data_IF_360942985909
#
_entry.id   IF_360942985909
#
_cell.length_a   1.000
_cell.length_b   1.000
_cell.length_c   1.000
_cell.angle_alpha   90.00
_cell.angle_beta   90.00
_cell.angle_gamma   90.00
#
_symmetry.space_group_name_H-M   'P 1'
#
loop_
_entity.id
_entity.type
_entity.pdbx_description
1 polymer ?
#
# COMPACT_ATOMS: atom_id res chain seq x y z
N UNK A 1 15.85 -10.49 -2.76
CA UNK A 1 16.33 -9.36 -2.45
C UNK A 1 16.64 -9.04 -1.35
N UNK A 2 17.66 -8.47 -0.55
CA UNK A 2 17.88 -7.64 0.87
C UNK A 2 18.73 -6.77 0.53
N UNK A 3 18.31 -5.65 1.24
CA UNK A 3 19.48 -4.63 1.38
C UNK A 3 20.45 -4.31 2.75
N UNK A 4 21.26 -3.97 3.00
CA UNK A 4 21.86 -3.45 4.04
C UNK A 4 22.04 -1.64 3.57
N UNK A 5 21.59 -1.24 4.62
CA UNK A 5 22.18 0.44 4.38
C UNK A 5 22.84 0.70 6.39
N UNK A 6 24.07 1.44 6.15
CA UNK A 6 24.47 1.67 7.63
C UNK A 6 24.96 3.23 7.02
N UNK A 7 24.98 3.68 8.28
CA UNK A 7 25.90 5.15 8.14
C UNK A 7 26.32 4.99 10.25
N UNK A 8 26.85 5.97 10.62
CA UNK A 8 27.21 5.94 12.41
C UNK A 8 26.15 5.81 12.61
N UNK A 9 24.53 6.03 12.67
CA UNK A 9 23.78 6.33 13.58
C UNK A 9 22.57 5.11 13.16
N UNK A 10 22.67 4.87 12.17
CA UNK A 10 21.71 3.25 12.06
C UNK A 10 22.28 2.54 11.45
N UNK A 11 21.55 1.12 11.41
CA UNK A 11 21.79 0.18 10.26
C UNK A 11 20.20 -0.06 10.46
N UNK A 12 19.91 -0.13 8.97
CA UNK A 12 18.14 -0.58 8.22
C UNK A 12 18.55 -1.60 7.20
N UNK A 13 17.75 -2.50 7.48
CA UNK A 13 17.85 -3.57 6.67
C UNK A 13 16.44 -3.67 5.56
N UNK A 14 16.47 -3.64 4.16
CA UNK A 14 14.66 -4.07 3.34
C UNK A 14 15.46 -4.93 2.83
N UNK A 15 14.13 -5.16 2.57
CA UNK A 15 13.66 -6.14 1.56
C UNK A 15 13.69 -5.50 -0.32
N UNK A 16 13.81 -6.12 -0.94
CA UNK A 16 13.81 -6.20 -2.30
C UNK A 16 12.18 -6.37 -2.58
N UNK A 17 11.99 -5.84 -3.55
CA UNK A 17 10.86 -6.41 -4.84
C UNK A 17 11.20 -6.34 -6.23
N UNK A 18 10.50 -7.35 -6.95
CA UNK A 18 10.27 -7.82 -8.41
C UNK A 18 9.52 -6.28 -9.34
N UNK A 19 10.13 -5.59 -9.98
CA UNK A 19 9.52 -4.66 -10.60
C UNK A 19 9.56 -5.03 -11.98
N UNK A 20 9.41 -6.04 -12.52
CA UNK A 20 9.73 -6.67 -14.02
C UNK A 20 10.90 -6.92 -14.71
N UNK A 21 10.49 -7.25 -15.64
CA UNK A 21 11.62 -7.50 -16.87
C UNK A 21 12.52 -7.65 -16.51
N UNK A 22 13.03 -8.78 -15.47
CA UNK A 22 14.16 -9.47 -14.73
C UNK A 22 14.57 -8.16 -13.64
N UNK A 23 14.42 -7.27 -12.88
CA UNK A 23 14.43 -5.91 -12.13
C UNK A 23 14.01 -6.19 -11.11
N UNK A 24 14.99 -6.17 -10.02
CA UNK A 24 15.04 -6.23 -8.50
C UNK A 24 14.94 -4.67 -7.86
N UNK A 25 14.39 -4.19 -7.25
CA UNK A 25 14.37 -3.14 -6.84
C UNK A 25 14.68 -3.10 -5.07
N UNK A 26 15.32 -2.11 -4.22
CA UNK A 26 15.28 -1.54 -3.11
C UNK A 26 14.74 -0.25 -3.15
N UNK A 27 14.11 -0.28 -2.23
CA UNK A 27 13.46 1.32 -1.78
C UNK A 27 14.22 1.46 0.10
N UNK A 28 15.03 2.41 0.05
CA UNK A 28 15.33 3.00 1.60
C UNK A 28 14.80 4.52 2.01
N UNK A 29 14.54 4.55 2.83
CA UNK A 29 14.33 5.91 3.44
C UNK A 29 15.50 6.39 4.43
N UNK A 30 16.77 7.37 4.51
CA UNK A 30 17.26 7.37 5.55
C UNK A 30 16.74 8.65 6.64
N UNK A 31 17.07 7.94 7.60
CA UNK A 31 16.74 9.18 9.05
C UNK A 31 17.60 9.89 9.38
N UNK A 32 18.95 10.06 8.51
CA UNK A 32 19.79 10.97 9.23
C UNK A 32 20.38 11.36 8.29
N UNK A 33 21.73 12.44 8.11
CA UNK A 33 22.52 13.03 7.30
C UNK A 33 23.60 12.60 7.25
N UNK A 34 24.18 12.61 6.06
CA UNK A 34 25.70 11.56 6.06
C UNK A 34 26.22 10.82 5.21
N UNK A 35 27.28 9.85 5.45
CA UNK A 35 27.29 8.70 4.43
C UNK A 35 26.70 7.70 4.84
N UNK A 36 26.13 7.14 3.68
CA UNK A 36 25.24 5.46 4.08
C UNK A 36 26.62 5.08 2.81
N UNK A 37 26.50 3.74 3.43
CA UNK A 37 27.44 2.62 2.51
C UNK A 37 25.76 1.52 2.37
N UNK A 38 25.72 1.22 1.24
CA UNK A 38 25.11 -0.26 1.28
C UNK A 38 25.46 -1.06 0.48
N UNK A 39 24.90 -2.71 0.94
CA UNK A 39 25.01 -3.88 0.25
C UNK A 39 23.74 -4.22 -0.02
N UNK A 40 23.66 -4.72 -1.04
CA UNK A 40 22.36 -5.79 -2.03
C UNK A 40 22.73 -7.09 -1.84
N UNK A 41 21.87 -8.28 -1.63
CA UNK A 41 22.29 -9.71 -1.79
C UNK A 41 20.99 -10.13 -2.40
N UNK A 42 21.51 -11.35 -2.85
CA UNK A 42 20.58 -11.85 -3.37
C UNK A 42 20.91 -13.45 -3.87
N UNK A 43 20.06 -14.29 -4.47
CA UNK A 43 20.20 -15.64 -4.33
C UNK A 43 20.96 -16.04 -6.11
N UNK A 44 20.78 -15.19 -6.44
CA UNK A 44 21.34 -15.32 -8.28
C UNK A 44 21.87 -14.15 -8.49
N UNK A 45 22.76 -13.33 -7.98
CA UNK A 45 23.93 -12.89 -8.24
C UNK A 45 24.68 -12.31 -7.01
N UNK A 46 26.07 -12.03 -7.36
CA UNK A 46 27.12 -11.74 -6.65
C UNK A 46 26.61 -10.28 -6.00
N UNK A 47 27.20 -10.04 -4.05
CA UNK A 47 26.78 -8.91 -3.82
C UNK A 47 27.50 -7.62 -4.16
N UNK A 48 26.21 -6.50 -4.40
CA UNK A 48 26.22 -4.86 -5.11
C UNK A 48 26.55 -3.92 -3.65
N UNK A 49 27.49 -3.56 -3.54
CA UNK A 49 28.40 -2.26 -2.45
C UNK A 49 28.29 -1.14 -3.03
N UNK A 50 27.91 -0.16 -2.29
CA UNK A 50 28.19 1.18 -2.95
C UNK A 50 28.14 2.01 -1.74
N UNK A 51 28.06 3.16 -1.78
CA UNK A 51 27.61 4.66 -0.67
C UNK A 51 26.97 5.79 -1.57
N UNK A 52 26.16 6.47 -0.45
CA UNK A 52 25.86 7.91 -1.06
C UNK A 52 26.06 8.47 0.21
N UNK A 53 25.56 10.02 -0.26
CA UNK A 53 25.33 10.86 0.69
C UNK A 53 24.05 11.57 0.60
N UNK A 54 23.35 11.26 2.27
CA UNK A 54 22.34 11.87 2.70
C UNK A 54 22.53 13.55 2.82
N UNK A 55 21.64 14.48 2.04
CA UNK A 55 21.57 15.64 2.75
C UNK A 55 20.55 16.19 3.55
N UNK A 56 20.50 17.46 4.01
CA UNK A 56 18.94 17.59 4.87
C UNK A 56 18.30 17.80 3.93
N UNK A 57 16.96 17.53 4.64
CA UNK A 57 15.40 17.45 4.49
C UNK A 57 15.37 18.70 4.32
N UNK A 58 14.84 18.81 2.66
CA UNK A 58 14.00 20.19 2.09
C UNK A 58 12.78 20.37 1.86
N UNK A 59 12.41 21.51 1.82
CA UNK A 59 10.69 21.95 1.48
C UNK A 59 9.81 21.37 2.55
N UNK A 60 8.81 21.01 2.42
CA UNK A 60 8.07 20.10 3.16
C UNK A 60 8.05 19.29 3.36
N UNK A 61 9.61 18.25 3.52
CA UNK A 61 9.44 16.65 4.82
C UNK A 61 9.92 17.13 5.86
N UNK A 62 8.93 17.22 6.72
CA UNK A 62 8.99 17.21 8.47
C UNK A 62 9.04 15.40 8.82
N UNK A 63 9.48 14.89 7.57
CA UNK A 63 9.60 13.29 8.34
C UNK A 63 8.11 12.20 8.08
N UNK A 64 8.24 11.55 8.90
CA UNK A 64 6.35 10.55 8.99
C UNK A 64 5.57 10.88 9.67
N UNK A 65 4.17 10.95 9.53
CA UNK A 65 3.62 10.66 10.95
C UNK A 65 3.45 9.83 11.96
N UNK A 66 3.76 10.22 13.02
CA UNK A 66 3.75 9.36 14.32
C UNK A 66 2.62 9.45 15.41
N UNK A 67 1.94 8.73 16.23
CA UNK A 67 1.72 9.26 17.50
C UNK A 67 2.65 9.96 18.39
N UNK A 68 1.68 11.08 18.60
CA UNK A 68 2.52 11.96 20.14
C UNK A 68 1.61 12.34 20.78
N UNK A 69 2.40 12.12 21.95
CA UNK A 69 1.37 12.58 23.64
C UNK A 69 0.48 11.48 23.30
N UNK A 70 0.65 10.24 23.38
CA UNK A 70 -0.41 9.17 22.99
C UNK A 70 -1.84 9.66 22.67
N UNK A 71 -2.24 10.39 22.85
CA UNK A 71 -3.55 10.80 21.89
C UNK A 71 -3.39 11.80 20.84
N UNK A 72 -2.03 12.32 20.52
CA UNK A 72 -2.07 13.36 19.18
C UNK A 72 -1.38 12.57 18.23
N UNK A 73 -1.20 13.24 16.58
CA UNK A 73 -0.31 12.67 15.78
C UNK A 73 0.64 14.20 15.42
N UNK A 74 2.03 13.72 15.12
CA UNK A 74 2.85 14.88 14.70
C UNK A 74 3.64 14.48 13.78
N UNK A 75 4.28 15.17 12.97
CA UNK A 75 5.64 14.66 12.03
C UNK A 75 6.96 14.39 13.05
N UNK A 76 7.63 13.81 12.39
CA UNK A 76 8.90 13.22 13.14
C UNK A 76 9.72 14.73 13.63
N UNK A 77 9.38 15.37 12.86
CA UNK A 77 10.48 16.78 13.44
C UNK A 77 9.40 17.80 14.13
N UNK A 78 8.56 17.05 14.68
CA UNK A 78 7.63 17.86 15.97
C UNK A 78 6.34 18.43 15.50
N UNK A 79 6.07 18.80 14.44
CA UNK A 79 5.35 19.85 13.62
C UNK A 79 4.28 18.83 13.76
N UNK A 80 3.06 19.54 14.68
CA UNK A 80 1.63 18.89 14.63
C UNK A 80 1.18 18.21 13.48
N UNK A 81 0.39 17.20 13.57
CA UNK A 81 -0.23 17.12 12.46
C UNK A 81 -1.96 16.72 12.98
N UNK A 82 -2.95 17.72 12.08
CA UNK A 82 -4.38 17.37 12.21
C UNK A 82 -4.84 16.66 10.78
N UNK A 83 -4.99 15.49 11.21
CA UNK A 83 -5.91 14.58 10.11
C UNK A 83 -7.09 15.62 9.69
N UNK A 84 -7.08 15.49 8.86
CA UNK A 84 -7.95 16.30 7.78
C UNK A 84 -8.15 14.82 6.51
N UNK A 85 -9.08 14.04 6.53
CA UNK A 85 -9.41 12.90 5.81
C UNK A 85 -10.38 12.80 4.58
N UNK A 86 -10.04 12.52 3.26
CA UNK A 86 -11.18 11.97 2.67
C UNK A 86 -11.46 10.46 2.35
N UNK A 87 -12.38 9.67 1.77
CA UNK A 87 -11.94 8.56 1.23
C UNK A 87 -12.14 8.64 -0.33
N UNK A 88 -11.56 7.72 -0.76
CA UNK A 88 -11.66 7.56 -2.52
C UNK A 88 -11.33 6.62 -2.81
N UNK A 89 -12.11 5.38 -2.62
CA UNK A 89 -11.70 3.97 -2.61
C UNK A 89 -10.89 3.37 -3.61
N UNK A 90 -11.37 3.98 -5.24
CA UNK A 90 -11.09 3.31 -6.28
C UNK A 90 -10.46 4.04 -6.77
N UNK A 91 -9.90 5.43 -6.47
CA UNK A 91 -9.11 6.70 -7.01
C UNK A 91 -8.15 6.13 -8.13
N UNK A 92 -7.17 5.42 -7.25
CA UNK A 92 -6.14 5.12 -8.46
C UNK A 92 -6.59 4.38 -9.91
N UNK A 93 -7.70 3.34 -9.54
CA UNK A 93 -7.74 2.93 -10.86
C UNK A 93 -9.00 3.18 -11.61
N UNK A 94 -9.37 5.04 -11.78
CA UNK A 94 -9.97 5.55 -12.48
C UNK A 94 -8.97 5.84 -13.71
N UNK A 95 -9.85 6.06 -14.84
CA UNK A 95 -9.14 7.19 -15.63
C UNK A 95 -8.54 8.13 -15.24
N UNK A 96 -7.24 8.60 -16.50
CA UNK A 96 -6.18 9.19 -15.94
C UNK A 96 -6.81 11.05 -15.67
N UNK A 97 -8.03 11.17 -16.58
CA UNK A 97 -8.65 12.32 -16.22
C UNK A 97 -9.06 12.49 -14.70
N UNK A 98 -9.86 11.35 -14.26
CA UNK A 98 -10.47 11.14 -12.73
C UNK A 98 -9.52 11.39 -11.62
N UNK A 99 -8.07 10.84 -11.96
CA UNK A 99 -7.02 10.77 -11.30
C UNK A 99 -6.42 11.99 -11.39
N UNK A 100 -6.49 13.14 -12.50
CA UNK A 100 -5.55 14.29 -12.27
C UNK A 100 -6.78 14.97 -11.83
N UNK A 101 -8.28 15.26 -11.82
CA UNK A 101 -9.27 16.49 -11.55
C UNK A 101 -9.14 15.82 -9.77
N UNK A 102 -8.82 14.34 -9.30
CA UNK A 102 -9.05 14.35 -7.79
C UNK A 102 -7.47 14.95 -7.22
N UNK A 103 -6.60 14.81 -7.93
CA UNK A 103 -5.23 15.67 -7.40
C UNK A 103 -5.33 16.63 -7.37
N UNK A 104 -6.14 17.57 -8.29
CA UNK A 104 -5.80 19.14 -8.46
C UNK A 104 -7.27 19.45 -6.80
N UNK A 105 -8.04 18.35 -7.21
CA UNK A 105 -9.18 19.20 -5.74
C UNK A 105 -8.34 19.13 -4.77
N UNK A 106 -7.26 17.79 -4.44
CA UNK A 106 -6.80 17.53 -3.16
C UNK A 106 -5.99 18.74 -2.84
N UNK A 107 -5.41 19.34 -3.55
CA UNK A 107 -4.06 20.52 -3.85
C UNK A 107 -4.65 22.11 -3.12
N UNK A 108 -5.99 22.23 -3.67
CA UNK A 108 -7.00 22.96 -3.34
C UNK A 108 -7.90 23.08 -1.95
N UNK A 109 -7.77 21.78 -1.54
CA UNK A 109 -8.58 21.42 -0.47
C UNK A 109 -7.65 21.41 0.87
N UNK A 110 -8.66 21.35 1.96
CA UNK A 110 -7.88 21.03 3.56
C UNK A 110 -7.37 19.42 3.75
N UNK A 111 -7.84 19.02 2.97
CA UNK A 111 -7.21 17.58 2.94
C UNK A 111 -6.14 17.30 2.62
N UNK A 112 -5.54 16.66 4.03
CA UNK A 112 -4.12 16.25 4.17
C UNK A 112 -4.04 14.51 4.20
N UNK A 113 -4.79 13.90 3.97
CA UNK A 113 -4.94 12.34 4.04
C UNK A 113 -5.83 11.78 2.72
N UNK A 114 -5.66 10.86 2.10
CA UNK A 114 -6.77 10.31 1.57
C UNK A 114 -6.44 8.69 1.54
N UNK A 115 -7.80 8.10 1.84
CA UNK A 115 -7.86 6.64 1.95
C UNK A 115 -8.59 5.66 0.85
N UNK A 116 -7.32 4.90 0.16
CA UNK A 116 -7.73 4.55 -1.02
C UNK A 116 -7.44 2.90 -0.74
N UNK A 117 -8.04 1.66 -1.78
CA UNK A 117 -7.59 0.35 -1.97
C UNK A 117 -6.75 0.02 -2.90
N UNK A 118 -6.05 -1.07 -2.67
CA UNK A 118 -4.57 -1.52 -3.20
C UNK A 118 -5.41 -2.18 -4.08
N UNK A 119 -6.41 -3.09 -4.03
CA UNK A 119 -6.86 -3.92 -4.52
C UNK A 119 -8.30 -3.27 -5.08
N UNK A 120 -8.83 -3.63 -6.59
CA UNK A 120 -9.83 -2.86 -7.04
C UNK A 120 -10.87 -3.51 -6.43
N UNK A 121 -12.24 -2.51 -6.55
CA UNK A 121 -13.66 -2.82 -5.72
C UNK A 121 -14.59 -3.01 -6.69
N UNK A 122 -15.26 -4.13 -6.36
CA UNK A 122 -16.62 -4.56 -7.11
C UNK A 122 -17.93 -3.56 -6.28
N UNK A 123 -18.58 -2.55 -6.67
CA UNK A 123 -19.46 -1.75 -6.00
C UNK A 123 -20.37 -0.82 -7.16
N UNK A 124 -21.49 -0.86 -6.42
CA UNK A 124 -22.30 -0.49 -7.56
C UNK A 124 -22.55 1.15 -7.64
N UNK A 125 -21.92 2.09 -7.20
CA UNK A 125 -21.38 3.02 -7.73
C UNK A 125 -19.74 3.31 -8.71
N UNK A 126 -19.23 2.09 -8.74
CA UNK A 126 -17.99 2.36 -9.92
C UNK A 126 -18.58 1.00 -10.71
N UNK A 127 -19.57 0.82 -11.63
CA UNK A 127 -19.20 -0.05 -12.79
C UNK A 127 -18.10 -0.73 -13.38
N UNK A 128 -16.78 0.30 -13.20
CA UNK A 128 -15.94 0.29 -14.34
C UNK A 128 -15.28 -1.02 -14.21
N UNK A 129 -14.75 -1.42 -15.07
CA UNK A 129 -13.68 -2.47 -14.82
C UNK A 129 -12.82 -1.44 -14.02
N UNK A 130 -11.56 -2.46 -14.23
CA UNK A 130 -10.47 -1.03 -13.19
C UNK A 130 -9.28 -1.47 -14.26
N UNK A 131 -8.31 -0.21 -14.37
CA UNK A 131 -7.62 -0.11 -15.64
C UNK A 131 -6.48 -1.52 -15.53
N UNK A 132 -6.35 -2.00 -14.56
CA UNK A 132 -5.05 -3.63 -14.50
C UNK A 132 -5.49 -4.15 -13.08
N UNK A 133 -5.10 -5.29 -13.19
CA UNK A 133 -5.07 -6.27 -12.08
C UNK A 133 -3.59 -6.50 -10.97
N UNK A 134 -3.45 -6.44 -10.03
CA UNK A 134 -2.78 -7.09 -9.09
C UNK A 134 -1.40 -8.02 -9.11
N UNK A 135 -2.24 -9.41 -9.69
CA UNK A 135 -1.65 -10.85 -10.59
C UNK A 135 -1.18 -10.73 -12.03
N UNK A 136 -0.72 -11.52 -11.56
CA UNK A 136 -0.76 -11.83 -13.28
C UNK A 136 -1.85 -13.26 -13.68
N UNK A 137 -2.61 -13.35 -15.21
CA UNK A 137 -3.49 -14.18 -15.17
C UNK A 137 -4.80 -12.87 -15.33
N UNK A 138 -6.15 -13.87 -15.58
CA UNK A 138 -7.03 -13.07 -16.38
C UNK A 138 -8.11 -12.99 -15.59
N UNK A 139 -9.01 -11.84 -15.10
CA UNK A 139 -10.31 -11.72 -14.87
C UNK A 139 -11.51 -12.45 -15.67
N UNK A 140 -12.99 -12.79 -14.69
CA UNK A 140 -13.91 -13.20 -15.71
C UNK A 140 -14.10 -12.21 -16.92
N UNK A 141 -14.74 -13.10 -17.73
CA UNK A 141 -15.47 -12.52 -18.62
C UNK A 141 -16.42 -11.12 -17.86
N UNK A 142 -16.18 -9.91 -18.20
CA UNK A 142 -16.90 -9.18 -17.86
C UNK A 142 -18.02 -8.35 -18.33
N UNK A 143 -18.30 -9.02 -20.18
CA UNK A 143 -19.66 -8.66 -20.67
C UNK A 143 -20.78 -8.91 -20.33
N UNK A 144 -20.80 -9.99 -19.43
CA UNK A 144 -21.73 -10.60 -18.64
C UNK A 144 -22.28 -9.73 -17.61
N UNK A 145 -21.60 -8.53 -17.09
CA UNK A 145 -22.38 -7.63 -16.23
C UNK A 145 -23.17 -6.23 -16.55
N UNK A 146 -24.32 -6.59 -16.06
CA UNK A 146 -25.14 -5.22 -16.10
C UNK A 146 -25.83 -4.45 -14.98
N UNK A 147 -26.16 -3.22 -15.68
CA UNK A 147 -26.41 -2.30 -14.20
C UNK A 147 -27.42 -2.96 -13.28
N UNK A 148 -28.38 -3.98 -13.94
CA UNK A 148 -28.88 -4.55 -13.39
C UNK A 148 -28.70 -5.80 -12.58
N UNK A 149 -27.88 -6.52 -12.77
CA UNK A 149 -26.91 -7.77 -12.06
C UNK A 149 -26.29 -7.26 -11.40
N UNK A 150 -25.27 -6.09 -11.74
CA UNK A 150 -24.05 -6.15 -10.61
C UNK A 150 -23.47 -6.20 -9.76
N UNK A 151 -24.47 -5.93 -8.73
CA UNK A 151 -24.73 -6.20 -7.19
C UNK A 151 -24.50 -8.02 -7.19
N UNK A 152 -25.09 -8.76 -7.76
CA UNK A 152 -25.23 -10.28 -7.75
C UNK A 152 -23.92 -10.55 -7.73
N UNK A 153 -22.79 -10.24 -8.14
CA UNK A 153 -21.09 -10.72 -8.67
C UNK A 153 -20.18 -10.19 -7.46
N UNK A 154 -21.12 -9.49 -6.82
CA UNK A 154 -19.93 -9.42 -5.11
C UNK A 154 -19.97 -10.76 -4.55
N UNK A 155 -18.36 -10.96 -4.35
CA UNK A 155 -18.38 -12.27 -3.57
C UNK A 155 -18.18 -13.86 -4.86
N UNK A 156 -18.98 -13.45 -5.99
CA UNK A 156 -18.32 -14.24 -7.10
C UNK A 156 -17.43 -14.57 -7.99
N UNK A 157 -16.00 -15.29 -7.48
CA UNK A 157 -14.96 -15.59 -7.88
C UNK A 157 -14.72 -16.26 -9.69
N UNK A 158 -15.55 -17.06 -9.57
CA UNK A 158 -15.96 -18.31 -10.53
C UNK A 158 -15.54 -17.13 -12.34
N UNK A 159 -14.66 -17.99 -13.12
CA UNK A 159 -14.25 -17.32 -13.90
C UNK A 159 -12.86 -16.92 -14.19
N UNK A 160 -12.55 -16.39 -12.40
CA UNK A 160 -11.50 -15.51 -12.36
C UNK A 160 -9.89 -16.83 -12.43
N UNK A 161 -8.61 -16.23 -13.37
CA UNK A 161 -7.79 -17.16 -13.31
C UNK A 161 -6.20 -16.49 -12.80
N UNK A 162 -6.05 -16.20 -11.54
CA UNK A 162 -4.81 -15.43 -10.93
C UNK A 162 -3.87 -16.54 -10.67
N UNK A 163 -2.61 -15.86 -10.68
CA UNK A 163 -1.58 -16.84 -10.15
C UNK A 163 -1.14 -15.75 -9.34
N UNK A 164 -1.61 -16.03 -7.74
CA UNK A 164 -1.62 -15.24 -6.41
C UNK A 164 0.08 -15.25 -6.20
N UNK A 165 0.97 -15.76 -6.85
CA UNK A 165 2.35 -15.97 -6.48
C UNK A 165 3.51 -15.22 -7.19
N UNK A 166 2.56 -14.40 -8.79
CA UNK A 166 3.31 -13.78 -9.90
C UNK A 166 2.33 -11.90 -9.52
N UNK A 167 2.88 -11.21 -8.92
CA UNK A 167 2.48 -9.72 -9.26
C UNK A 167 2.79 -9.33 -10.51
N UNK A 168 1.49 -8.31 -10.57
CA UNK A 168 1.62 -7.95 -12.09
C UNK A 168 2.31 -6.36 -12.04
N UNK A 169 3.46 -6.16 -12.68
CA UNK A 169 4.48 -4.81 -12.23
C UNK A 169 4.07 -4.07 -12.92
N UNK A 170 3.12 -3.67 -13.72
CA UNK A 170 2.79 -2.55 -14.39
C UNK A 170 1.57 -1.97 -13.56
N UNK A 171 0.68 -3.04 -12.56
CA UNK A 171 -0.24 -2.18 -11.51
C UNK A 171 0.46 -1.69 -10.96
N UNK A 172 1.77 -2.09 -10.13
CA UNK A 172 2.06 -1.27 -9.15
C UNK A 172 3.16 -0.44 -9.50
N UNK A 173 3.19 -0.29 -10.49
CA UNK A 173 4.31 1.10 -10.96
C UNK A 173 3.42 2.40 -10.72
N UNK A 174 1.90 1.94 -11.43
CA UNK A 174 1.21 2.73 -11.49
C UNK A 174 0.89 3.32 -10.07
N UNK A 175 0.55 2.69 -8.94
CA UNK A 175 0.31 2.17 -7.81
C UNK A 175 1.26 3.29 -6.89
N UNK A 176 2.27 2.90 -7.61
CA UNK A 176 3.33 4.06 -7.31
C UNK A 176 3.38 5.45 -7.54
N UNK A 177 3.09 5.50 -8.81
CA UNK A 177 2.71 7.14 -9.41
C UNK A 177 1.99 7.91 -8.85
N UNK A 178 0.62 7.37 -7.85
CA UNK A 178 -0.30 7.65 -7.03
C UNK A 178 0.33 8.25 -6.02
N UNK A 179 0.86 7.45 -5.12
CA UNK A 179 1.52 7.72 -4.01
C UNK A 179 2.25 8.52 -4.06
N UNK A 180 3.60 8.72 -4.74
CA UNK A 180 4.24 9.90 -5.32
C UNK A 180 3.80 11.07 -5.52
N UNK A 181 2.13 11.12 -6.49
CA UNK A 181 1.76 12.40 -6.84
C UNK A 181 1.03 12.99 -5.12
N UNK A 182 0.65 12.04 -4.51
CA UNK A 182 0.10 12.76 -3.21
C UNK A 182 1.24 12.83 -2.10
N UNK A 183 2.10 12.12 -2.15
CA UNK A 183 4.17 12.62 -1.52
C UNK A 183 3.88 14.17 -1.73
N UNK A 184 3.97 14.38 -3.11
CA UNK A 184 4.91 15.87 -4.03
C UNK A 184 3.57 16.90 -2.96
N UNK A 185 2.30 16.52 -3.00
CA UNK A 185 1.56 17.72 -2.31
C UNK A 185 1.26 17.67 -1.04
N UNK A 186 2.35 16.58 -0.52
CA UNK A 186 2.24 16.39 1.39
C UNK A 186 0.91 15.94 1.93
N UNK A 187 0.57 14.81 1.04
CA UNK A 187 -0.66 14.34 1.60
C UNK A 187 -0.98 12.61 1.93
N UNK A 188 -1.01 12.64 2.74
CA UNK A 188 -0.89 11.02 3.21
C UNK A 188 -1.67 10.33 2.68
N UNK A 189 -1.27 8.95 2.27
CA UNK A 189 -1.92 7.61 1.48
C UNK A 189 -1.87 6.64 2.43
N UNK A 190 -3.06 6.59 2.91
CA UNK A 190 -3.92 5.62 3.66
C UNK A 190 -4.08 4.51 3.01
N UNK A 191 -3.18 3.61 2.61
CA UNK A 191 -3.43 2.18 2.21
C UNK A 191 -4.32 0.98 2.10
N UNK A 192 -5.62 1.16 1.97
CA UNK A 192 -6.73 -0.24 2.22
C UNK A 192 -5.83 -1.39 1.28
N UNK A 193 -5.06 -2.07 2.47
CA UNK A 193 -4.58 -3.63 1.92
C UNK A 193 -5.66 -4.83 1.49
N UNK A 194 -7.15 -4.72 2.72
CA UNK A 194 -7.70 -6.04 2.00
C UNK A 194 -9.30 -4.99 2.33
N UNK A 195 -10.30 -5.70 1.40
CA UNK A 195 -11.39 -5.49 1.62
C UNK A 195 -12.91 -6.27 1.27
N UNK A 196 -13.62 -6.42 1.61
CA UNK A 196 -14.78 -7.41 1.03
C UNK A 196 -15.60 -7.35 -0.10
N UNK A 197 -15.25 -6.09 -0.75
CA UNK A 197 -15.85 -5.74 -2.03
C UNK A 197 -15.00 -6.45 -3.29
N UNK A 198 -15.43 -7.93 -3.43
CA UNK A 198 -14.38 -8.27 -4.31
C UNK A 198 -15.64 -9.39 -5.17
N UNK A 199 -15.04 -9.64 -6.33
CA UNK A 199 -15.36 -10.20 -7.08
C UNK A 199 -14.09 -10.93 -8.14
N UNK A 200 -13.09 -11.18 -7.78
CA UNK A 200 -12.15 -11.33 -8.19
C UNK A 200 -11.11 -12.64 -7.49
N UNK A 201 -11.39 -12.32 -6.45
CA UNK A 201 -10.78 -13.53 -5.10
C UNK A 201 -10.11 -13.35 -4.38
N UNK A 202 -9.40 -11.76 -4.41
CA UNK A 202 -8.59 -11.07 -3.66
C UNK A 202 -8.81 -10.93 -2.16
N UNK A 203 -10.11 -10.91 -1.83
CA UNK A 203 -10.46 -11.14 -0.33
C UNK A 203 -10.79 -12.34 0.04
N UNK A 204 -10.50 -13.95 -0.84
CA UNK A 204 -10.28 -14.81 -0.24
C UNK A 204 -9.31 -15.59 -0.42
N UNK A 205 -8.22 -14.84 -0.87
CA UNK A 205 -6.85 -15.38 -0.85
C UNK A 205 -6.49 -16.20 0.55
N UNK A 206 -5.68 -17.65 0.17
CA UNK A 206 -5.30 -17.72 1.53
C UNK A 206 -4.40 -17.00 2.22
N UNK A 207 -4.19 -17.68 3.68
CA UNK A 207 -2.66 -17.12 4.40
C UNK A 207 -1.89 -16.80 4.29
N UNK A 208 -1.18 -17.75 3.28
CA UNK A 208 -0.19 -17.65 2.75
C UNK A 208 0.20 -16.42 1.21
N UNK A 209 -1.13 -16.83 0.47
CA UNK A 209 -0.95 -15.77 -0.27
C UNK A 209 -1.39 -14.27 0.34
N UNK A 210 -2.06 -13.93 1.41
CA UNK A 210 -1.77 -12.71 1.87
C UNK A 210 -0.96 -11.89 2.80
N UNK A 211 0.19 -13.17 2.79
CA UNK A 211 1.37 -12.61 4.06
C UNK A 211 2.43 -12.33 2.75
N UNK A 212 2.29 -13.11 1.77
CA UNK A 212 3.46 -13.08 0.24
C UNK A 212 3.14 -11.57 -0.12
N UNK A 213 1.84 -10.96 -0.03
CA UNK A 213 1.12 -9.65 -0.81
C UNK A 213 1.81 -8.88 0.21
N UNK A 214 1.17 -8.79 1.37
CA UNK A 214 1.73 -7.99 2.61
C UNK A 214 3.45 -7.76 2.84
N UNK A 215 3.87 -8.88 2.44
CA UNK A 215 5.51 -8.83 2.19
C UNK A 215 6.01 -8.05 1.42
N UNK A 216 5.32 -8.23 0.11
CA UNK A 216 5.65 -7.30 -1.58
C UNK A 216 4.97 -6.35 -0.83
N UNK A 217 4.07 -5.78 -0.48
CA UNK A 217 3.37 -3.92 0.15
C UNK A 217 4.32 -3.30 0.90
N UNK A 218 4.77 -4.09 1.80
CA UNK A 218 6.09 -2.99 2.74
C UNK A 218 7.34 -3.14 2.15
N UNK A 219 7.76 -4.12 1.06
CA UNK A 219 9.15 -4.35 0.46
C UNK A 219 8.51 -3.16 -0.63
N UNK A 220 7.68 -2.70 -0.94
CA UNK A 220 7.91 -2.03 -2.14
C UNK A 220 7.12 0.02 -1.82
N UNK A 221 6.19 -0.21 -0.64
CA UNK A 221 5.52 1.27 0.05
C UNK A 221 6.39 2.10 1.21
N UNK A 222 6.53 0.99 2.23
CA UNK A 222 7.77 1.36 3.25
C UNK A 222 8.88 2.00 3.10
N UNK A 223 9.12 2.59 1.85
CA UNK A 223 10.20 3.71 2.07
C UNK A 223 9.54 4.96 1.41
N UNK A 224 8.18 5.32 1.64
CA UNK A 224 7.69 6.00 1.58
C UNK A 224 7.05 6.88 2.65
N UNK A 225 7.42 7.87 2.86
CA UNK A 225 7.25 8.80 3.97
C UNK A 225 5.35 9.00 4.74
N UNK A 226 4.75 9.19 3.58
CA UNK A 226 3.65 9.84 3.48
C UNK A 226 2.62 8.29 3.37
N UNK A 227 2.52 6.91 3.49
CA UNK A 227 2.09 5.95 3.69
C UNK A 227 1.21 5.11 4.97
N UNK A 228 0.54 5.50 5.29
CA UNK A 228 -0.21 4.55 6.24
C UNK A 228 -1.05 2.94 5.94
N UNK A 229 -0.94 2.33 6.86
CA UNK A 229 -1.15 0.91 6.63
C UNK A 229 -2.98 0.83 7.52
N UNK A 230 -3.70 0.38 6.46
CA UNK A 230 -5.02 0.16 6.71
C UNK A 230 -5.15 -1.45 6.62
N UNK A 231 -4.88 -2.25 7.32
CA UNK A 231 -4.95 -3.56 7.11
C UNK A 231 -6.32 -3.85 6.58
N UNK A 232 -7.09 -3.85 6.88
CA UNK A 232 -8.69 -3.86 5.95
C UNK A 232 -9.74 -2.89 5.99
N UNK A 233 -10.51 -2.48 4.96
CA UNK A 233 -11.49 -1.53 5.48
C UNK A 233 -12.41 -3.07 5.73
N UNK A 234 -13.50 -2.84 7.06
CA UNK A 234 -14.72 -3.88 7.39
C UNK A 234 -14.28 -4.89 7.26
N UNK A 235 -13.43 -5.28 8.13
CA UNK A 235 -12.22 -6.88 8.14
C UNK A 235 -13.39 -7.87 8.78
N UNK A 236 -14.48 -7.71 9.28
CA UNK A 236 -15.71 -8.62 9.73
C UNK A 236 -16.52 -9.00 8.60
N UNK A 237 -16.90 -8.55 7.74
CA UNK A 237 -17.19 -8.51 6.16
C UNK A 237 -16.34 -9.58 5.50
N UNK A 238 -15.33 -10.16 6.04
CA UNK A 238 -14.77 -10.95 5.39
C UNK A 238 -14.65 -12.31 5.79
N UNK A 239 -15.78 -13.51 5.24
CA UNK A 239 -16.15 -14.67 5.60
C UNK A 239 -14.42 -15.78 5.11
N UNK A 240 -13.93 -15.20 4.69
CA UNK A 240 -12.69 -16.20 4.28
C UNK A 240 -11.41 -16.28 5.39
N UNK A 241 -11.91 -14.93 6.06
CA UNK A 241 -10.46 -15.06 6.95
C UNK A 241 -10.96 -14.62 8.34
N UNK A 242 -10.44 -15.53 9.22
CA UNK A 242 -9.88 -15.41 10.76
C UNK A 242 -9.41 -14.70 11.69
N UNK A 243 -9.89 -14.60 12.79
CA UNK A 243 -8.80 -13.35 13.69
C UNK A 243 -7.57 -13.70 13.57
N UNK A 244 -7.14 -14.88 13.44
CA UNK A 244 -5.96 -15.16 13.22
C UNK A 244 -5.07 -15.02 12.27
N UNK A 245 -5.92 -15.00 11.13
CA UNK A 245 -4.93 -13.88 9.85
C UNK A 245 -4.77 -12.81 9.39
N UNK A 246 -5.95 -12.32 10.38
CA UNK A 246 -5.55 -10.95 10.44
C UNK A 246 -4.56 -10.39 11.61
N UNK A 247 -4.16 -11.26 12.70
CA UNK A 247 -3.31 -11.12 13.56
C UNK A 247 -2.18 -11.57 12.91
N UNK A 248 -2.03 -12.69 11.86
CA UNK A 248 -1.00 -12.98 10.88
C UNK A 248 -0.58 -11.72 9.88
N UNK A 249 -1.38 -11.33 9.00
CA UNK A 249 -1.46 -9.86 8.48
C UNK A 249 -0.69 -8.87 9.13
N UNK A 250 -1.05 -8.51 10.81
CA UNK A 250 -0.71 -6.76 11.09
C UNK A 250 1.10 -8.21 11.80
N UNK A 251 0.96 -8.87 12.23
CA UNK A 251 2.63 -9.44 12.12
C UNK A 251 3.75 -9.23 11.40
N UNK A 252 2.62 -9.38 10.35
CA UNK A 252 3.67 -9.99 8.72
C UNK A 252 4.19 -7.96 8.80
N UNK A 253 3.18 -7.27 8.50
CA UNK A 253 3.59 -5.93 7.71
C UNK A 253 4.03 -5.26 9.34
N UNK A 254 4.11 -5.66 10.42
CA UNK A 254 5.27 -5.10 11.80
C UNK A 254 6.47 -5.38 11.48
N UNK A 255 6.91 -6.88 10.93
CA UNK A 255 8.19 -7.35 10.84
C UNK A 255 8.72 -6.86 9.51
N UNK A 256 7.89 -6.39 8.63
CA UNK A 256 8.33 -6.15 6.76
C UNK A 256 8.35 -4.90 6.97
N UNK A 257 7.80 -3.80 7.76
CA UNK A 257 8.22 -2.48 7.27
C UNK A 257 8.96 -1.99 8.93
N UNK A 258 10.18 -1.19 7.81
CA UNK A 258 11.67 -1.39 9.02
C UNK A 258 11.49 -0.01 9.67
N UNK A 259 10.18 1.15 9.27
CA UNK A 259 9.94 2.39 9.33
C UNK A 259 8.88 2.69 10.42
N UNK A 260 8.01 1.29 10.57
CA UNK A 260 6.66 1.30 11.63
C UNK A 260 5.88 2.55 11.24
N UNK A 261 5.22 2.61 10.39
CA UNK A 261 4.75 3.65 9.60
C UNK A 261 3.18 3.24 10.69
N UNK A 262 2.24 4.17 10.62
CA UNK A 262 1.11 3.97 11.34
C UNK A 262 -0.24 2.45 10.75
N UNK A 263 -0.47 1.90 12.19
CA UNK A 263 -1.52 0.88 11.56
C UNK A 263 -3.25 1.11 11.90
N UNK A 264 -3.90 0.66 10.89
CA UNK A 264 -5.07 0.69 11.18
C UNK A 264 -5.46 -0.18 11.07
N UNK A 265 -6.96 -0.85 10.89
CA UNK A 265 -7.88 -2.15 11.06
C UNK A 265 -9.39 -1.04 11.01
N UNK A 266 -10.31 -1.57 10.25
CA UNK A 266 -11.57 -0.93 10.01
C UNK A 266 -12.80 -2.36 10.13
N UNK A 267 -13.85 -2.07 11.31
CA UNK A 267 -14.69 -3.00 11.52
C UNK A 267 -15.90 -2.45 10.97
N UNK A 268 -17.11 -2.90 10.14
CA UNK A 268 -18.69 -2.67 10.11
C UNK A 268 -19.60 -2.27 11.11
N UNK A 269 -19.38 -3.74 11.51
CA UNK A 269 -20.64 -4.43 12.29
C UNK A 269 -20.64 -4.30 13.84
N UNK A 270 -18.88 -4.95 14.29
CA UNK A 270 -18.60 -5.46 15.62
C UNK A 270 -17.86 -4.76 16.08
N UNK A 271 -18.23 -4.22 17.28
CA UNK A 271 -17.35 -3.54 18.10
C UNK A 271 -15.56 -3.88 18.27
N UNK A 272 -15.11 -3.18 18.61
CA UNK A 272 -13.95 -3.75 18.86
C UNK A 272 -13.55 -4.31 20.00
N UNK A 273 -12.96 -5.30 20.14
CA UNK A 273 -12.74 -6.28 21.62
C UNK A 273 -10.97 -6.42 21.86
N UNK A 274 -10.82 -5.36 22.60
CA UNK A 274 -8.95 -5.11 22.71
C UNK A 274 -8.59 -5.88 24.07
#
# INVERSE_FOLDING_TARGET
>A
VTAVFRCSNEEVTVSGFYDGDGVYRVRFMPSFQGTYSFTVTSTFSQPLEGTFQVTPATGQNHGMVRVANTWHLAYEDGTPYYSVGTTCYVWPWQDDAIIAQTLETLKNSAFNKIRFCVFPKHYDYNLREPRSYPYEGTPMDASVLTSENFHQYTGKTEGNHWDFFRFHPAHFRHLDRCVEALLRLGIQADLILFHPYDRWGFSSMTRAQDLFYVRYMAARYSAYRNVWWSLANEYDLMPAKELADWEAIADTICQSDPYRHLRSIHSCTHFYDY
#
